data_IF_663821401088
#
_entry.id   IF_663821401088
#
_cell.length_a   1.000
_cell.length_b   1.000
_cell.length_c   1.000
_cell.angle_alpha   90.00
_cell.angle_beta   90.00
_cell.angle_gamma   90.00
#
_symmetry.space_group_name_H-M   'P 1'
#
loop_
_entity.id
_entity.type
_entity.pdbx_description
1 polymer ?
#
# COMPACT_ATOMS: atom_id res chain seq x y z
N UNK A 1 -20.08 -2.01 -17.96
CA UNK A 1 -20.82 -1.77 -17.06
C UNK A 1 -20.67 -0.43 -16.06
N UNK A 2 -21.09 0.94 -15.93
CA UNK A 2 -20.51 1.69 -15.29
C UNK A 2 -20.25 1.31 -13.89
N UNK A 3 -21.49 0.42 -13.46
CA UNK A 3 -20.31 0.00 -11.69
C UNK A 3 -19.04 -0.21 -12.12
N UNK A 4 -18.99 -1.82 -12.64
CA UNK A 4 -17.75 -1.98 -12.34
C UNK A 4 -16.67 -0.94 -12.03
N UNK A 5 -16.60 -0.17 -13.09
CA UNK A 5 -15.45 1.11 -13.39
C UNK A 5 -15.79 1.67 -12.36
N UNK A 6 -16.63 1.94 -11.94
CA UNK A 6 -16.60 2.91 -10.91
C UNK A 6 -16.16 2.36 -9.74
N UNK A 7 -16.54 1.40 -9.68
CA UNK A 7 -15.47 0.37 -8.05
C UNK A 7 -13.97 0.43 -8.61
N UNK A 8 -13.79 0.23 -10.06
CA UNK A 8 -12.53 0.10 -9.97
C UNK A 8 -11.05 1.69 -9.87
N UNK A 9 -12.37 2.41 -10.26
CA UNK A 9 -11.41 3.82 -10.23
C UNK A 9 -11.48 4.17 -8.45
N UNK A 10 -12.62 3.77 -7.87
CA UNK A 10 -12.75 4.21 -6.42
C UNK A 10 -11.47 3.38 -6.05
N UNK A 11 -10.89 2.18 -6.33
CA UNK A 11 -10.10 1.25 -5.58
C UNK A 11 -8.94 2.12 -6.23
N UNK A 12 -8.54 1.73 -7.24
CA UNK A 12 -7.65 2.75 -7.41
C UNK A 12 -6.99 3.84 -6.66
N UNK A 13 -8.00 5.10 -6.46
CA UNK A 13 -7.93 5.95 -5.87
C UNK A 13 -7.49 5.75 -4.29
N UNK A 14 -8.35 5.09 -3.62
CA UNK A 14 -7.82 4.51 -2.36
C UNK A 14 -6.17 4.20 -2.50
N UNK A 15 -5.83 2.74 -3.28
CA UNK A 15 -5.02 2.31 -2.95
C UNK A 15 -3.37 3.13 -3.51
N UNK A 16 -3.85 4.25 -4.37
CA UNK A 16 -2.71 5.46 -4.59
C UNK A 16 -2.71 5.93 -3.64
N UNK A 17 -3.31 6.49 -3.19
CA UNK A 17 -3.41 7.42 -1.38
C UNK A 17 -3.11 6.55 -0.53
N UNK A 18 -2.88 5.25 -0.02
CA UNK A 18 -2.35 4.45 0.18
C UNK A 18 -0.87 4.58 0.50
N UNK A 19 -0.97 4.42 -0.83
CA UNK A 19 0.42 4.25 -1.74
C UNK A 19 1.59 5.23 -1.36
N UNK A 20 0.96 6.31 -1.86
CA UNK A 20 1.48 7.74 -1.26
C UNK A 20 1.86 7.90 -0.01
N UNK A 21 0.96 7.78 0.53
CA UNK A 21 1.10 8.38 2.07
C UNK A 21 2.14 7.42 2.73
N UNK A 22 2.53 6.10 2.61
CA UNK A 22 3.26 4.94 2.87
C UNK A 22 4.26 5.38 2.36
N UNK A 23 4.84 5.73 1.08
CA UNK A 23 6.03 6.06 0.64
C UNK A 23 6.47 7.62 1.38
N UNK A 24 5.88 8.12 1.33
CA UNK A 24 5.83 9.33 2.58
C UNK A 24 6.87 9.22 3.82
N UNK A 25 5.63 8.22 4.40
CA UNK A 25 6.21 7.80 6.09
C UNK A 25 7.62 7.01 6.24
N UNK A 26 7.40 6.52 4.98
CA UNK A 26 8.78 5.72 4.67
C UNK A 26 9.86 6.01 4.95
N UNK A 27 9.89 7.63 3.58
CA UNK A 27 11.15 8.42 3.09
C UNK A 27 11.56 8.80 4.21
N UNK A 28 10.62 9.50 5.37
CA UNK A 28 10.75 10.17 6.57
C UNK A 28 11.72 9.64 7.34
N UNK A 29 11.52 8.11 7.52
CA UNK A 29 11.94 7.05 8.37
C UNK A 29 13.27 6.43 7.96
N UNK A 30 13.75 7.29 6.90
CA UNK A 30 14.70 6.54 5.88
C UNK A 30 14.58 5.08 5.58
N UNK A 31 13.33 4.52 5.20
CA UNK A 31 13.23 2.98 4.91
C UNK A 31 13.07 2.92 3.75
N UNK A 32 13.66 3.51 2.94
CA UNK A 32 12.59 3.37 1.31
C UNK A 32 13.34 2.35 0.59
N UNK A 33 14.05 1.72 1.17
CA UNK A 33 14.90 0.50 0.91
C UNK A 33 14.45 -0.96 0.91
N UNK A 34 13.63 -0.84 2.23
CA UNK A 34 13.20 -1.57 2.19
C UNK A 34 11.93 -1.82 3.11
N UNK A 35 10.83 -2.34 2.51
CA UNK A 35 9.78 -2.09 3.05
C UNK A 35 8.92 -3.31 2.39
N UNK A 36 7.56 -3.18 2.98
CA UNK A 36 6.43 -4.29 2.15
C UNK A 36 4.78 -3.95 2.52
N UNK A 37 4.30 -3.72 1.56
CA UNK A 37 3.26 -3.17 1.31
C UNK A 37 2.34 -4.57 0.70
N UNK A 38 0.92 -4.54 1.67
CA UNK A 38 0.12 -6.13 1.55
C UNK A 38 -1.21 -5.10 1.09
N UNK A 39 -1.99 -5.02 -0.24
CA UNK A 39 -3.17 -4.41 -0.13
C UNK A 39 -4.14 -5.79 -0.65
N UNK A 40 -5.01 -6.32 0.12
CA UNK A 40 -6.23 -7.13 -0.29
C UNK A 40 -7.59 -6.38 -0.15
N UNK A 41 -8.60 -6.99 -1.25
CA UNK A 41 -10.09 -6.52 -1.65
C UNK A 41 -10.21 -8.05 -1.39
N UNK A 42 -11.43 -7.90 -0.38
CA UNK A 42 -12.28 -8.81 -0.10
C UNK A 42 -13.86 -8.39 0.03
N UNK A 43 -14.73 -8.75 -1.22
CA UNK A 43 -15.67 -8.73 -0.71
C UNK A 43 -16.21 -7.02 -1.02
N UNK A 44 -15.72 -6.36 -1.57
CA UNK A 44 -15.28 -4.61 -1.74
C UNK A 44 -14.54 -4.10 -0.87
N UNK A 45 -14.05 -4.66 0.07
CA UNK A 45 -13.60 -4.41 1.72
C UNK A 45 -12.14 -4.29 1.30
N UNK A 46 -11.47 -3.35 1.44
CA UNK A 46 -9.77 -3.25 0.99
C UNK A 46 -9.39 -3.40 2.47
N UNK A 47 -8.39 -3.73 2.49
CA UNK A 47 -7.21 -4.26 3.50
C UNK A 47 -5.74 -3.93 3.20
N UNK A 48 -5.03 -3.28 4.19
CA UNK A 48 -4.01 -2.49 3.64
C UNK A 48 -3.01 -2.66 5.01
N UNK A 49 -1.94 -3.18 4.59
CA UNK A 49 -1.14 -3.39 5.48
C UNK A 49 0.49 -3.17 5.21
N UNK A 50 1.14 -2.23 6.33
CA UNK A 50 2.93 -1.87 5.69
C UNK A 50 3.82 -2.90 6.77
N UNK A 51 4.33 -3.39 6.14
CA UNK A 51 5.81 -4.07 7.14
C UNK A 51 6.93 -3.24 7.08
N UNK A 52 7.72 -2.41 7.87
CA UNK A 52 8.90 -1.79 7.69
C UNK A 52 9.84 -2.83 8.08
N UNK A 53 10.22 -3.68 6.87
CA UNK A 53 11.43 -4.59 7.28
C UNK A 53 12.71 -3.93 7.78
N UNK A 54 13.09 -4.47 9.10
CA UNK A 54 14.73 -4.09 9.56
C UNK A 54 15.46 -4.85 8.24
N UNK A 55 16.48 -4.11 7.63
CA UNK A 55 17.25 -4.48 7.04
C UNK A 55 18.49 -5.60 8.10
N UNK A 56 18.47 -6.97 7.83
CA UNK A 56 19.60 -7.68 9.23
C UNK A 56 20.42 -8.39 7.94
N UNK A 57 21.86 -7.74 7.90
CA UNK A 57 22.46 -8.64 7.61
C UNK A 57 23.03 -9.51 8.47
N UNK A 58 22.58 -10.85 8.33
CA UNK A 58 23.23 -11.78 8.97
C UNK A 58 24.26 -12.51 7.99
N UNK A 59 25.56 -12.71 8.64
CA UNK A 59 26.31 -13.51 7.39
C UNK A 59 27.49 -13.75 8.76
#
# INVERSE_FOLDING_TARGET
MPRQNEKRQKLEERITEYVQATLATVEAQGRLDYFDISISVHQGTLSYNVNLKKREKIT
#
